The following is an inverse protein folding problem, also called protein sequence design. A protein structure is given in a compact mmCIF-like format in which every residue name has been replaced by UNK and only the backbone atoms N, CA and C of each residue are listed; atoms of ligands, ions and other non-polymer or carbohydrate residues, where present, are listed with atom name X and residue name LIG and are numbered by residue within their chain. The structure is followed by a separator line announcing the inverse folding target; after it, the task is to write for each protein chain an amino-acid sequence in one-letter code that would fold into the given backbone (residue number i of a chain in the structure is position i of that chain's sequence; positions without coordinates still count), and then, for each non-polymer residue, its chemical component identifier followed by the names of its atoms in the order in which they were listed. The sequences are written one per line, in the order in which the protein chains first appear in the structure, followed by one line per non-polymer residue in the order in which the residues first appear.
data_IF_084302665826
#
_entry.id   IF_084302665826
#
_cell.length_a   1.000
_cell.length_b   1.000
_cell.length_c   1.000
_cell.angle_alpha   90.00
_cell.angle_beta   90.00
_cell.angle_gamma   90.00
#
_symmetry.space_group_name_H-M   'P 1'
#
loop_
_entity.id
_entity.type
_entity.pdbx_description
1 polymer ?
#
# COMPACT_ATOMS: atom_id res chain seq x y z
N UNK A 1 27.64 1.85 -42.88
CA UNK A 1 27.07 1.63 -40.93
C UNK A 1 26.18 2.09 -40.63
N UNK A 2 25.65 3.20 -41.18
CA UNK A 2 24.23 3.91 -40.36
C UNK A 2 23.55 2.78 -40.79
N UNK A 3 22.64 2.19 -41.93
CA UNK A 3 21.50 1.41 -42.21
C UNK A 3 21.91 0.32 -40.79
N UNK A 4 22.78 -0.36 -40.49
CA UNK A 4 22.92 -1.31 -39.19
C UNK A 4 22.50 -0.59 -38.27
N UNK A 5 22.99 0.45 -37.74
CA UNK A 5 22.43 1.03 -36.65
C UNK A 5 20.82 1.41 -36.41
N UNK A 6 19.65 1.68 -37.33
CA UNK A 6 18.66 2.20 -38.00
C UNK A 6 17.59 1.14 -37.52
N UNK A 7 18.55 -0.21 -38.35
CA UNK A 7 17.76 -1.57 -37.96
C UNK A 7 17.87 -2.24 -36.61
N UNK A 8 18.61 -2.28 -36.06
CA UNK A 8 18.66 -2.50 -34.81
C UNK A 8 18.10 -1.54 -34.00
N UNK A 9 17.78 -0.37 -34.25
CA UNK A 9 17.15 0.91 -33.23
C UNK A 9 15.54 0.52 -33.45
N UNK A 10 14.99 0.30 -34.73
CA UNK A 10 13.76 -0.51 -34.85
C UNK A 10 13.41 -1.98 -34.62
N UNK A 11 15.17 -2.82 -34.12
CA UNK A 11 14.38 -3.90 -33.90
C UNK A 11 13.84 -3.92 -32.20
N UNK A 12 14.82 -2.46 -31.42
CA UNK A 12 14.31 -2.71 -30.17
C UNK A 12 13.80 -2.09 -29.62
N UNK A 13 13.22 -1.34 -30.21
CA UNK A 13 11.75 -0.72 -30.64
C UNK A 13 10.81 -1.53 -30.46
N UNK A 14 10.93 -2.01 -31.61
CA UNK A 14 9.35 -3.13 -31.50
C UNK A 14 9.46 -3.81 -30.65
N UNK A 15 10.96 -4.60 -30.10
CA UNK A 15 11.25 -5.58 -28.77
C UNK A 15 10.41 -4.96 -27.59
N UNK A 16 10.50 -3.54 -27.33
CA UNK A 16 10.10 -3.25 -25.96
C UNK A 16 8.75 -2.74 -25.73
N UNK A 17 7.88 -2.19 -27.23
CA UNK A 17 6.54 -2.19 -27.47
C UNK A 17 6.09 -3.54 -27.49
N UNK A 18 6.57 -4.97 -27.82
CA UNK A 18 5.81 -5.63 -28.07
C UNK A 18 5.63 -6.62 -26.39
N UNK A 19 6.81 -6.15 -25.54
CA UNK A 19 6.73 -6.48 -24.47
C UNK A 19 5.73 -5.24 -23.41
N UNK A 20 5.68 -3.99 -23.61
CA UNK A 20 4.80 -3.12 -23.06
C UNK A 20 3.44 -4.00 -23.28
N UNK A 21 3.25 -3.62 -24.93
CA UNK A 21 1.63 -4.61 -24.71
C UNK A 21 1.51 -5.71 -24.25
N UNK A 22 2.42 -6.88 -24.03
CA UNK A 22 2.20 -7.91 -23.61
C UNK A 22 1.74 -8.09 -21.97
N UNK A 23 2.36 -6.76 -21.16
CA UNK A 23 2.29 -6.80 -20.37
C UNK A 23 1.08 -6.27 -19.94
N UNK A 24 0.36 -5.01 -20.57
CA UNK A 24 -1.12 -5.12 -20.81
C UNK A 24 -1.83 -5.49 -21.06
N UNK A 25 -1.98 -6.55 -22.00
CA UNK A 25 -2.89 -7.86 -22.09
C UNK A 25 -3.00 -8.65 -21.54
N UNK A 26 -1.66 -9.14 -20.43
CA UNK A 26 -1.59 -9.90 -19.13
C UNK A 26 -2.42 -9.34 -18.66
N UNK A 27 -2.36 -8.10 -18.19
CA UNK A 27 -3.28 -7.28 -17.01
C UNK A 27 -4.48 -7.24 -17.00
N UNK A 28 -4.76 -6.95 -18.53
CA UNK A 28 -6.62 -7.18 -19.13
C UNK A 28 -6.91 -8.58 -19.03
N UNK A 29 -6.72 -9.46 -19.65
CA UNK A 29 -6.63 -11.14 -19.22
C UNK A 29 -6.80 -11.09 -17.51
N UNK A 30 -5.77 -10.98 -16.59
CA UNK A 30 -6.32 -11.20 -15.22
C UNK A 30 -7.67 -10.63 -14.92
N UNK A 31 -7.65 -9.16 -15.30
CA UNK A 31 -9.33 -8.77 -14.93
C UNK A 31 -10.11 -8.94 -15.37
N UNK A 32 -10.77 -9.73 -16.55
CA UNK A 32 -11.19 -10.00 -17.36
C UNK A 32 -11.53 -11.82 -16.69
N UNK A 33 -10.49 -11.93 -16.08
CA UNK A 33 -10.44 -13.40 -15.62
C UNK A 33 -11.32 -13.22 -14.18
N UNK A 34 -11.03 -12.51 -13.23
CA UNK A 34 -11.36 -11.76 -11.95
C UNK A 34 -12.95 -11.68 -12.24
N UNK A 35 -13.33 -11.20 -12.96
CA UNK A 35 -14.98 -10.43 -13.14
C UNK A 35 -15.55 -11.90 -13.57
N UNK A 36 -14.86 -12.81 -14.83
CA UNK A 36 -15.53 -14.12 -15.30
C UNK A 36 -15.89 -14.98 -14.38
N UNK A 37 -15.12 -14.97 -13.29
CA UNK A 37 -14.69 -15.92 -12.33
C UNK A 37 -15.85 -15.58 -10.86
N UNK A 38 -15.57 -13.75 -10.58
CA UNK A 38 -16.44 -13.43 -9.44
C UNK A 38 -18.23 -13.32 -9.79
N UNK A 39 -18.45 -12.84 -11.02
CA UNK A 39 -20.24 -12.71 -11.08
C UNK A 39 -21.04 -13.44 -11.21
N UNK A 40 -20.66 -15.07 -11.04
CA UNK A 40 -21.52 -15.91 -10.79
C UNK A 40 -22.06 -16.15 -9.90
N UNK A 41 -21.45 -15.45 -8.48
CA UNK A 41 -22.05 -15.91 -7.60
C UNK A 41 -23.30 -14.74 -6.92
N UNK A 42 -23.44 -13.99 -8.05
CA UNK A 42 -24.94 -12.99 -8.21
C UNK A 42 -26.21 -13.93 -8.31
N UNK A 43 -26.16 -14.50 -9.02
CA UNK A 43 -27.45 -15.34 -9.15
C UNK A 43 -28.07 -15.88 -7.97
N UNK A 44 -27.14 -16.13 -7.00
CA UNK A 44 -27.30 -17.14 -5.25
C UNK A 44 -27.59 -15.61 -3.92
N UNK A 45 -26.55 -14.77 -4.42
CA UNK A 45 -26.85 -13.85 -3.56
C UNK A 45 -26.52 -12.28 -4.20
N UNK A 46 -27.65 -10.74 -3.70
CA UNK A 46 -27.86 -10.08 -4.27
C UNK A 46 -26.02 -9.29 -3.54
N UNK A 47 -26.24 -8.26 -4.83
CA UNK A 47 -24.98 -7.66 -4.48
C UNK A 47 -24.60 -6.50 -3.37
N UNK A 48 -26.51 -6.39 -2.46
CA UNK A 48 -26.41 -5.35 -1.45
C UNK A 48 -26.02 -6.30 -0.28
N UNK A 49 -26.81 -7.71 -0.13
CA UNK A 49 -26.38 -8.83 0.60
C UNK A 49 -25.09 -9.14 0.42
N UNK A 50 -23.92 -8.94 -0.67
CA UNK A 50 -23.08 -9.36 -0.66
C UNK A 50 -21.95 -8.00 0.14
N UNK A 51 -22.17 -7.12 -0.25
CA UNK A 51 -21.42 -5.84 -0.08
C UNK A 51 -22.01 -5.54 1.40
N UNK A 52 -22.78 -5.38 2.19
CA UNK A 52 -23.51 -4.92 3.37
C UNK A 52 -23.68 -6.08 4.47
N UNK A 53 -23.49 -7.15 3.83
CA UNK A 53 -23.66 -8.85 5.00
C UNK A 53 -22.94 -8.59 5.78
N UNK A 54 -23.51 -9.02 6.95
CA UNK A 54 -22.51 -8.43 8.40
C UNK A 54 -21.71 -9.76 8.61
N UNK A 55 -22.18 -11.10 7.96
CA UNK A 55 -21.02 -12.75 8.14
C UNK A 55 -21.02 -12.88 7.10
N UNK A 56 -19.39 -13.41 7.37
CA UNK A 56 -19.41 -13.99 6.62
C UNK A 56 -18.92 -15.81 7.00
N UNK A 57 -19.90 -16.59 6.83
CA UNK A 57 -20.27 -18.12 6.84
C UNK A 57 -20.25 -18.75 5.48
N UNK A 58 -19.11 -18.97 4.68
CA UNK A 58 -19.66 -19.64 3.45
C UNK A 58 -19.27 -21.35 3.64
N UNK A 59 -19.27 -21.89 5.05
CA UNK A 59 -19.90 -23.39 4.93
C UNK A 59 -20.40 -23.50 5.67
N UNK A 60 -21.80 -22.38 6.52
CA UNK A 60 -22.78 -22.81 7.23
C UNK A 60 -23.97 -23.30 6.35
N UNK A 61 -25.03 -24.07 6.53
CA UNK A 61 -26.40 -23.73 6.39
C UNK A 61 -27.26 -23.36 6.51
N UNK A 62 -27.99 -22.19 5.82
CA UNK A 62 -27.75 -21.77 4.61
C UNK A 62 -26.31 -21.07 4.38
N UNK A 63 -25.57 -20.97 3.78
CA UNK A 63 -24.03 -20.12 3.80
C UNK A 63 -24.61 -18.97 3.39
N UNK A 64 -23.36 -17.64 4.39
CA UNK A 64 -23.70 -16.68 3.91
C UNK A 64 -21.88 -15.81 3.82
N UNK A 65 -22.92 -14.81 2.83
CA UNK A 65 -21.29 -14.00 1.95
C UNK A 65 -21.12 -12.69 2.24
N UNK A 66 -22.03 -11.88 3.06
CA UNK A 66 -21.53 -11.12 3.49
C UNK A 66 -19.95 -10.51 3.89
N UNK A 67 -19.23 -9.48 3.10
CA UNK A 67 -17.67 -9.00 3.20
C UNK A 67 -17.57 -7.35 3.92
N UNK A 68 -19.40 -7.28 4.57
CA UNK A 68 -18.76 -5.82 5.13
C UNK A 68 -17.41 -5.90 5.81
N UNK A 69 -17.58 -6.90 6.99
CA UNK A 69 -16.58 -7.08 7.95
C UNK A 69 -15.47 -7.09 7.66
N UNK A 70 -15.04 -7.70 5.89
CA UNK A 70 -14.04 -7.76 5.61
C UNK A 70 -13.25 -6.32 5.16
N UNK A 71 -14.54 -5.61 4.44
CA UNK A 71 -14.08 -4.60 3.46
C UNK A 71 -14.09 -3.39 5.39
N UNK A 72 -14.32 -3.32 6.36
CA UNK A 72 -14.23 -2.79 7.31
C UNK A 72 -12.71 -3.21 7.73
N UNK A 73 -12.58 -4.05 8.07
CA UNK A 73 -10.97 -4.68 8.55
C UNK A 73 -10.08 -4.06 7.52
N UNK A 74 -9.95 -4.32 5.84
CA UNK A 74 -9.23 -3.72 5.03
C UNK A 74 -8.82 -2.31 5.47
N UNK A 75 -9.80 -1.59 5.31
CA UNK A 75 -9.93 0.00 5.33
C UNK A 75 -8.87 0.13 6.86
N UNK A 76 -9.66 -0.31 7.85
CA UNK A 76 -9.15 -0.01 9.29
C UNK A 76 -7.87 -0.33 9.24
N UNK A 77 -7.22 -1.25 9.14
CA UNK A 77 -5.88 -2.06 9.10
C UNK A 77 -4.76 -0.71 7.93
N UNK A 78 -5.23 -0.30 6.90
CA UNK A 78 -4.82 0.34 5.67
C UNK A 78 -4.39 1.68 6.59
N UNK A 79 -5.83 2.48 7.07
CA UNK A 79 -5.83 3.81 8.15
C UNK A 79 -5.34 3.62 9.35
N UNK A 80 -5.12 2.88 10.34
CA UNK A 80 -4.24 2.71 11.13
C UNK A 80 -2.54 2.70 10.45
N UNK A 81 -2.20 2.29 10.06
CA UNK A 81 -0.85 1.88 9.26
C UNK A 81 -0.65 2.81 8.66
N UNK A 82 -1.43 3.96 8.12
CA UNK A 82 -1.01 5.02 7.45
C UNK A 82 -0.93 6.43 8.52
N UNK A 83 -1.59 5.94 9.43
CA UNK A 83 -1.47 7.49 10.36
C UNK A 83 -0.14 7.16 11.09
N UNK A 84 0.63 5.90 11.02
CA UNK A 84 1.73 5.47 11.82
C UNK A 84 3.11 5.88 10.71
N UNK A 85 2.44 5.28 9.28
CA UNK A 85 4.08 5.01 7.93
C UNK A 85 3.71 6.46 7.88
N UNK A 86 2.60 7.29 7.10
CA UNK A 86 3.13 8.77 6.71
C UNK A 86 4.26 9.68 7.06
N UNK A 87 3.78 9.83 8.38
CA UNK A 87 4.22 11.07 9.85
C UNK A 87 6.12 10.61 9.34
N UNK A 88 6.00 9.51 10.13
CA UNK A 88 7.54 8.17 10.53
C UNK A 88 8.11 8.64 9.24
N UNK A 89 7.61 8.18 7.99
CA UNK A 89 8.40 8.30 6.87
C UNK A 89 8.66 9.42 6.36
N UNK A 90 7.92 10.30 6.48
CA UNK A 90 8.48 11.56 5.90
C UNK A 90 9.20 12.23 6.71
N UNK A 91 8.79 12.68 8.09
CA UNK A 91 9.63 12.94 9.00
C UNK A 91 11.06 12.18 8.77
N UNK A 92 10.64 11.26 8.22
CA UNK A 92 12.51 10.73 8.30
C UNK A 92 13.31 11.19 6.76
N UNK A 93 12.87 11.10 6.37
CA UNK A 93 13.12 12.01 4.59
C UNK A 93 13.46 13.14 5.00
N UNK A 94 12.94 13.89 5.44
CA UNK A 94 13.12 15.76 6.09
C UNK A 94 14.52 15.03 6.69
N UNK A 95 14.72 14.62 7.63
CA UNK A 95 15.69 14.30 8.51
C UNK A 95 16.98 13.98 7.60
N UNK A 96 16.92 12.40 6.85
CA UNK A 96 17.92 12.36 5.95
C UNK A 96 18.18 13.72 5.11
N UNK A 97 17.12 14.05 4.28
CA UNK A 97 17.98 15.21 3.34
C UNK A 97 18.02 16.34 3.76
N UNK A 98 17.90 16.71 4.65
CA UNK A 98 17.88 18.55 4.87
C UNK A 98 18.83 18.62 6.74
N UNK A 99 18.75 17.93 7.56
CA UNK A 99 18.81 18.12 9.10
C UNK A 99 20.19 17.29 9.04
N UNK A 100 20.50 15.59 8.35
CA UNK A 100 21.63 14.57 8.80
C UNK A 100 22.91 15.00 8.58
N UNK A 101 23.72 14.85 9.13
CA UNK A 101 25.20 14.72 8.64
C UNK A 101 25.26 14.01 7.42
N UNK A 102 26.43 14.37 6.73
CA UNK A 102 26.59 13.57 5.49
C UNK A 102 26.40 12.41 5.42
N UNK A 103 27.34 12.08 6.11
CA UNK A 103 27.74 10.54 7.41
C UNK A 103 26.79 9.59 7.74
N UNK A 104 25.63 10.41 8.29
CA UNK A 104 24.95 9.94 8.95
C UNK A 104 23.52 8.93 7.27
N UNK A 105 23.47 10.09 6.74
CA UNK A 105 22.82 9.77 5.65
C UNK A 105 23.19 8.52 5.26
N UNK A 106 24.64 8.79 4.66
CA UNK A 106 25.41 8.01 4.11
C UNK A 106 25.35 6.29 4.51
N UNK A 107 24.84 6.37 5.38
CA UNK A 107 24.68 4.76 6.30
C UNK A 107 23.13 4.49 6.66
N UNK A 108 22.35 5.43 6.57
CA UNK A 108 21.11 5.27 7.25
C UNK A 108 19.78 4.91 5.63
N UNK A 109 20.00 5.53 4.84
CA UNK A 109 19.86 5.51 3.64
C UNK A 109 19.86 3.95 2.91
N UNK A 110 21.36 3.45 2.95
CA UNK A 110 21.52 1.96 2.12
C UNK A 110 20.13 1.10 3.10
N UNK A 111 20.45 1.31 5.17
CA UNK A 111 19.75 0.21 6.09
C UNK A 111 18.36 0.43 5.57
N UNK A 112 17.91 1.83 5.00
CA UNK A 112 16.57 1.99 5.10
C UNK A 112 15.66 1.13 3.59
N UNK A 113 16.31 1.48 2.72
CA UNK A 113 16.42 0.33 1.17
C UNK A 113 16.36 -1.38 1.37
N UNK A 114 17.50 -1.78 2.52
CA UNK A 114 18.05 -3.03 3.19
C UNK A 114 16.09 -2.98 3.84
N UNK A 115 15.60 -2.32 4.69
CA UNK A 115 14.66 -2.86 5.21
C UNK A 115 12.98 -2.87 4.34
N UNK A 116 13.31 -2.35 3.39
CA UNK A 116 12.29 -2.40 1.86
C UNK A 116 12.45 -3.38 1.29
N UNK A 117 13.41 -4.15 1.37
CA UNK A 117 13.56 -5.25 0.25
C UNK A 117 13.26 -6.69 1.06
N UNK A 118 12.71 -6.41 2.57
CA UNK A 118 12.54 -7.66 3.46
C UNK A 118 11.46 -8.42 2.69
N UNK A 119 11.34 -9.82 2.61
CA UNK A 119 9.94 -10.22 2.24
C UNK A 119 9.15 -10.38 3.16
N UNK A 120 7.94 -10.17 2.90
CA UNK A 120 6.52 -9.96 3.75
C UNK A 120 6.35 -11.04 4.69
N UNK A 121 6.94 -11.98 4.14
CA UNK A 121 6.49 -13.37 4.84
C UNK A 121 7.30 -12.99 6.32
N UNK A 122 8.50 -12.68 6.02
CA UNK A 122 9.41 -12.89 7.14
C UNK A 122 9.02 -11.42 8.28
N UNK A 123 8.29 -10.71 7.56
CA UNK A 123 8.11 -9.37 8.70
C UNK A 123 6.66 -10.03 9.38
N UNK A 124 5.80 -10.80 8.38
CA UNK A 124 4.64 -11.34 9.14
C UNK A 124 4.87 -12.46 9.85
N UNK A 125 5.74 -13.12 10.04
CA UNK A 125 6.39 -14.08 11.20
C UNK A 125 7.03 -13.41 12.18
N UNK A 126 7.57 -12.10 12.36
CA UNK A 126 8.22 -11.71 13.42
C UNK A 126 7.16 -11.23 13.80
N UNK A 127 6.05 -10.30 13.61
CA UNK A 127 4.93 -9.94 13.99
C UNK A 127 3.91 -10.90 14.79
N UNK A 128 4.17 -12.28 14.29
CA UNK A 128 3.24 -13.43 14.93
C UNK A 128 4.31 -13.57 16.04
N UNK A 129 5.61 -13.85 15.70
CA UNK A 129 6.25 -14.76 17.06
C UNK A 129 6.77 -13.57 17.96
N UNK A 130 6.91 -12.61 17.85
CA UNK A 130 7.65 -11.23 18.29
C UNK A 130 6.84 -10.45 19.50
N UNK A 131 6.06 -9.26 18.48
CA UNK A 131 5.26 -8.74 18.23
C UNK A 131 4.04 -8.95 19.30
N UNK A 132 3.29 -9.92 18.56
CA UNK A 132 2.12 -10.36 19.52
C UNK A 132 2.46 -11.34 20.64
N UNK A 133 3.47 -11.90 21.09
CA UNK A 133 3.41 -11.74 22.57
C UNK A 133 3.59 -10.39 23.44
N UNK A 134 4.59 -9.92 22.76
CA UNK A 134 5.25 -8.13 23.39
C UNK A 134 3.88 -7.69 23.58
N UNK A 135 2.51 -7.29 22.83
CA UNK A 135 1.76 -6.66 22.80
C UNK A 135 0.75 -7.16 24.08
N UNK A 136 0.43 -8.90 23.75
CA UNK A 136 -0.64 -9.77 24.94
C UNK A 136 0.05 -8.89 26.09
N UNK A 137 1.65 -9.30 26.62
CA UNK A 137 2.35 -8.93 28.19
C UNK A 137 2.00 -7.23 27.98
N UNK A 138 2.44 -6.59 27.46
CA UNK A 138 2.40 -5.18 27.69
C UNK A 138 1.23 -4.74 27.80
N UNK A 139 0.17 -4.60 27.09
CA UNK A 139 -1.13 -4.13 26.94
C UNK A 139 -2.44 -5.32 27.65
N UNK A 140 -1.77 -6.44 28.44
CA UNK A 140 -2.92 -7.02 28.91
C UNK A 140 -4.05 -7.68 27.76
N UNK A 141 -4.23 -7.24 26.62
CA UNK A 141 -5.06 -7.93 25.62
C UNK A 141 -5.28 -9.46 25.07
N UNK A 142 -6.03 -10.03 24.83
CA UNK A 142 -6.15 -11.53 25.03
C UNK A 142 -5.34 -12.02 24.01
N UNK A 143 -5.29 -11.03 22.90
CA UNK A 143 -4.42 -11.72 21.62
C UNK A 143 -3.52 -10.59 20.85
N UNK A 144 -2.14 -11.51 20.61
CA UNK A 144 -1.35 -10.17 20.13
C UNK A 144 -1.59 -10.12 18.94
N UNK A 145 -2.83 -11.11 18.17
CA UNK A 145 -3.14 -10.94 16.59
C UNK A 145 -4.11 -10.57 16.57
N UNK A 146 -3.94 -9.29 15.60
CA UNK A 146 -5.15 -8.23 16.01
C UNK A 146 -4.72 -6.76 15.12
N UNK A 147 -6.07 -6.03 15.02
CA UNK A 147 -5.73 -5.08 13.96
C UNK A 147 -4.24 -4.08 13.87
N UNK A 148 -4.39 -4.00 14.91
CA UNK A 148 -3.07 -2.94 15.63
C UNK A 148 -1.21 -3.72 15.35
N UNK A 149 -1.32 -5.20 15.50
CA UNK A 149 -0.14 -5.42 15.35
C UNK A 149 -0.18 -5.42 13.49
N UNK A 150 -1.24 -6.18 12.81
CA UNK A 150 -1.23 -5.68 11.49
C UNK A 150 -0.95 -4.50 11.17
N UNK A 151 -1.57 -3.32 11.51
CA UNK A 151 -1.49 -2.14 11.10
C UNK A 151 0.44 -1.69 10.95
N UNK A 152 0.30 -2.01 12.59
CA UNK A 152 2.21 -2.01 12.93
C UNK A 152 3.30 -2.59 11.99
N UNK A 153 3.14 -3.66 11.87
CA UNK A 153 3.61 -4.83 11.04
C UNK A 153 3.79 -3.77 8.94
N UNK A 154 2.28 -3.88 8.89
CA UNK A 154 2.20 -2.77 7.55
C UNK A 154 2.69 -1.50 7.46
N UNK A 155 3.24 -0.82 8.57
CA UNK A 155 3.58 0.59 8.65
C UNK A 155 5.25 0.30 8.81
N UNK A 156 5.27 -0.19 9.30
CA UNK A 156 7.25 -1.12 9.25
C UNK A 156 7.47 -1.36 8.17
N UNK A 157 6.74 -1.72 7.47
CA UNK A 157 6.82 -2.13 5.47
C UNK A 157 7.11 -0.70 4.98
N UNK A 158 6.02 -0.12 5.14
CA UNK A 158 5.39 1.54 4.06
C UNK A 158 6.78 2.33 4.59
N UNK A 159 6.92 2.92 6.02
CA UNK A 159 7.83 3.53 6.37
C UNK A 159 9.27 4.04 5.27
N UNK A 160 10.23 2.46 5.07
CA UNK A 160 11.06 2.79 4.17
C UNK A 160 10.82 3.22 3.13
N UNK A 161 9.42 2.40 2.26
CA UNK A 161 9.26 3.19 0.87
C UNK A 161 8.92 4.53 1.11
N UNK A 162 8.33 4.91 1.71
CA UNK A 162 7.79 6.71 2.09
C UNK A 162 8.95 7.38 2.25
N UNK A 163 9.30 6.96 3.07
CA UNK A 163 10.52 7.80 3.49
C UNK A 163 11.95 7.63 2.33
N UNK A 164 12.28 6.69 1.48
CA UNK A 164 13.48 6.78 0.11
C UNK A 164 12.36 7.36 -1.12
N UNK A 165 11.69 7.13 -1.44
CA UNK A 165 11.03 8.06 -2.60
C UNK A 165 10.45 9.61 -1.94
N UNK A 166 10.36 9.80 -0.39
CA UNK A 166 9.97 11.52 -0.26
C UNK A 166 11.24 12.26 -0.06
N UNK A 167 12.45 10.93 0.06
CA UNK A 167 13.58 11.75 0.27
C UNK A 167 13.91 12.42 -0.73
N UNK A 168 13.88 11.59 -2.15
CA UNK A 168 14.79 11.67 -3.43
C UNK A 168 13.57 12.84 -3.94
N UNK A 169 12.33 12.99 -3.86
CA UNK A 169 11.85 13.92 -3.97
C UNK A 169 12.16 15.08 -3.30
N UNK A 170 12.45 15.47 -2.16
CA UNK A 170 13.38 16.90 -1.69
C UNK A 170 14.65 16.92 -2.13
N UNK A 171 15.27 15.62 -2.30
CA UNK A 171 16.91 16.16 -3.35
C UNK A 171 16.40 16.79 -4.72
N UNK A 172 15.56 16.07 -5.21
CA UNK A 172 14.98 17.23 -6.55
C UNK A 172 15.08 18.43 -6.64
N UNK A 173 14.90 19.40 -5.08
CA UNK A 173 14.49 20.89 -5.14
C UNK A 173 15.72 21.39 -5.95
N UNK A 174 15.93 22.23 -6.85
CA UNK A 174 16.96 23.04 -7.13
C UNK A 174 17.36 23.72 -6.04
N UNK A 175 18.94 23.61 -6.05
CA UNK A 175 19.80 24.35 -4.92
C UNK A 175 19.97 25.44 -5.02
N UNK A 176 19.81 26.06 -6.47
CA UNK A 176 19.34 27.96 -6.25
C UNK A 176 18.11 28.77 -5.52
N UNK A 177 17.06 27.27 -5.00
CA UNK A 177 15.86 28.25 -4.43
C UNK A 177 16.26 27.81 -3.28
N UNK A 178 17.24 26.98 -2.37
CA UNK A 178 17.40 27.13 -0.98
C UNK A 178 18.92 28.30 -1.07
N UNK A 179 19.48 28.69 -1.49
CA UNK A 179 20.55 29.62 -1.53
C UNK A 179 19.89 30.50 -2.01
N UNK A 180 18.66 31.37 -2.82
CA UNK A 180 17.78 31.99 -2.98
C UNK A 180 17.52 32.47 -1.51
N UNK A 181 16.77 31.68 -0.94
CA UNK A 181 16.17 32.02 0.40
C UNK A 181 17.34 32.27 1.51
N UNK A 182 18.47 31.35 1.42
CA UNK A 182 19.26 31.74 2.48
C UNK A 182 19.55 33.43 2.90
N UNK A 183 19.98 34.15 0.88
CA UNK A 183 20.49 35.05 1.17
C UNK A 183 19.60 36.23 0.89
N UNK A 184 18.37 35.95 0.98
CA UNK A 184 17.06 37.22 1.41
C UNK A 184 17.08 37.52 2.92
N UNK A 185 18.14 36.53 3.90
CA UNK A 185 18.17 36.15 5.32
C UNK A 185 17.18 35.06 5.92
N UNK A 186 16.55 34.25 5.12
CA UNK A 186 15.71 33.54 5.70
C UNK A 186 16.87 32.28 6.33
N UNK A 187 16.00 31.65 7.40
CA UNK A 187 17.19 30.67 8.18
C UNK A 187 16.59 29.31 7.55
N UNK A 188 17.46 28.43 7.64
CA UNK A 188 17.34 27.13 7.73
C UNK A 188 15.41 26.31 7.52
N UNK A 189 15.58 26.71 8.64
CA UNK A 189 14.22 26.09 9.01
C UNK A 189 13.12 26.89 8.25
N UNK A 190 13.27 28.05 8.29
CA UNK A 190 12.07 28.70 7.14
C UNK A 190 12.34 28.72 5.98
N UNK A 191 13.69 27.96 5.25
CA UNK A 191 13.51 28.07 4.02
C UNK A 191 13.49 26.40 3.86
N UNK A 192 13.84 25.51 4.69
CA UNK A 192 12.68 24.11 4.92
C UNK A 192 11.21 24.31 4.60
N UNK A 193 10.70 24.77 5.50
CA UNK A 193 9.21 25.02 5.73
C UNK A 193 8.06 25.59 4.55
N UNK A 194 9.03 26.94 4.33
CA UNK A 194 8.20 27.62 3.10
C UNK A 194 8.73 27.86 1.34
N UNK A 195 9.99 26.48 1.32
CA UNK A 195 10.70 26.48 -0.19
C UNK A 195 10.43 25.29 -0.34
N UNK A 196 11.50 24.64 0.73
CA UNK A 196 11.94 22.77 0.14
C UNK A 196 10.57 22.19 0.36
N UNK A 197 9.94 22.15 1.21
CA UNK A 197 8.52 21.27 1.56
C UNK A 197 7.77 21.24 0.95
N UNK A 198 7.08 23.07 0.09
CA UNK A 198 5.98 23.34 -0.86
C UNK A 198 6.27 22.76 -2.18
N UNK A 199 7.71 23.14 -2.32
CA UNK A 199 8.78 22.89 -3.98
C UNK A 199 8.35 21.19 -4.22
N UNK A 200 8.64 20.16 -3.15
CA UNK A 200 8.71 18.64 -3.20
C UNK A 200 7.32 18.26 -2.20
N UNK A 201 6.49 18.71 -2.02
CA UNK A 201 5.19 18.39 -1.90
C UNK A 201 4.32 17.38 -2.92
N UNK A 202 4.54 17.28 -3.80
CA UNK A 202 4.12 16.70 -5.30
C UNK A 202 4.82 15.50 -5.35
N UNK A 203 5.94 15.24 -4.97
CA UNK A 203 6.90 14.32 -4.75
C UNK A 203 6.55 13.62 -3.52
N UNK A 204 6.20 14.17 -2.52
CA UNK A 204 6.38 13.44 -1.21
C UNK A 204 4.74 12.82 -1.03
N UNK A 205 3.60 13.59 -1.91
CA UNK A 205 2.51 13.10 -2.03
C UNK A 205 2.53 11.88 -2.92
N UNK A 206 3.47 11.69 -3.79
CA UNK A 206 3.33 10.67 -4.84
C UNK A 206 4.11 9.42 -4.02
N UNK A 207 5.20 9.96 -3.08
CA UNK A 207 6.18 9.00 -2.10
C UNK A 207 5.01 8.07 -0.97
N UNK A 208 4.25 8.96 -0.76
CA UNK A 208 3.11 8.70 0.66
C UNK A 208 1.91 7.67 0.07
N UNK A 209 2.01 8.04 -1.44
CA UNK A 209 0.79 7.30 -2.50
C UNK A 209 1.10 5.60 -2.46
N UNK A 210 2.69 5.52 -3.82
CA UNK A 210 2.76 4.71 -3.41
C UNK A 210 3.27 3.89 -2.56
N UNK A 211 3.91 3.77 -1.12
CA UNK A 211 4.14 3.40 0.51
C UNK A 211 2.50 3.10 0.59
N UNK A 212 1.23 3.26 0.51
CA UNK A 212 0.03 2.91 0.92
C UNK A 212 -0.79 2.00 0.36
N UNK A 213 -0.56 2.36 -1.29
CA UNK A 213 -1.04 1.33 -2.10
C UNK A 213 -0.31 -0.19 -1.90
N UNK A 214 1.14 -0.14 -1.76
CA UNK A 214 1.47 -1.27 -1.61
C UNK A 214 0.93 -1.96 -0.12
N UNK A 215 0.48 -1.42 0.78
CA UNK A 215 0.20 -1.49 2.11
C UNK A 215 -1.35 -1.99 1.98
N UNK A 216 -2.26 -1.15 1.10
CA UNK A 216 -3.79 -1.71 0.91
C UNK A 216 -3.34 -3.32 0.01
N UNK A 217 -2.93 -3.86 -0.65
CA UNK A 217 -2.27 -5.26 -1.07
C UNK A 217 -2.35 -6.07 -0.57
N UNK A 218 -1.27 -5.88 0.63
CA UNK A 218 -0.55 -6.64 1.32
C UNK A 218 -1.44 -7.96 1.92
N UNK A 219 -0.81 -9.56 1.61
CA UNK A 219 -1.91 -10.25 1.36
C UNK A 219 -1.01 -11.01 2.77
N UNK A 220 0.49 -11.05 2.63
CA UNK A 220 0.74 -12.44 3.92
C UNK A 220 1.21 -11.75 5.22
N UNK A 221 1.64 -10.21 5.32
CA UNK A 221 1.33 -9.84 6.66
C UNK A 221 0.49 -9.78 7.90
N UNK A 222 -0.87 -9.51 6.69
CA UNK A 222 -1.81 -9.51 7.45
C UNK A 222 -2.19 -10.73 7.30
N UNK A 223 -2.36 -11.94 6.72
CA UNK A 223 -2.88 -13.40 6.79
C UNK A 223 -2.22 -13.55 8.49
N UNK A 224 -1.17 -12.99 8.67
CA UNK A 224 -0.19 -14.16 9.68
C UNK A 224 -0.56 -13.56 11.20
N UNK A 225 -0.29 -11.91 11.16
CA UNK A 225 -0.42 -11.36 12.30
C UNK A 225 -2.07 -10.53 12.60
N UNK A 226 -3.50 -10.40 11.53
CA UNK A 226 -4.29 -9.85 11.93
C UNK A 226 -4.75 -10.68 12.88
N UNK A 227 -4.89 -12.48 12.84
CA UNK A 227 -5.78 -12.59 13.93
C UNK A 227 -7.36 -13.28 13.34
N UNK A 228 -7.24 -13.25 12.22
CA UNK A 228 -8.15 -14.00 10.98
C UNK A 228 -9.98 -13.87 11.48
N UNK A 229 -10.37 -13.10 12.13
CA UNK A 229 -11.69 -13.31 12.26
C UNK A 229 -12.46 -12.52 11.39
N UNK A 230 -13.27 -12.70 10.44
CA UNK A 230 -14.44 -12.20 10.08
C UNK A 230 -15.53 -11.08 10.83
N UNK A 231 -15.17 -10.57 11.68
CA UNK A 231 -15.91 -9.56 12.37
C UNK A 231 -15.58 -8.02 12.30
N UNK A 232 -16.63 -7.43 12.40
CA UNK A 232 -16.69 -5.66 12.49
C UNK A 232 -15.85 -5.55 14.10
N UNK A 233 -14.52 -4.90 13.74
CA UNK A 233 -13.87 -4.38 15.02
C UNK A 233 -14.09 -3.39 15.81
N UNK A 234 -14.45 -3.65 16.92
CA UNK A 234 -15.14 -2.39 18.24
C UNK A 234 -13.76 -1.76 18.48
N UNK A 235 -12.43 -2.57 18.88
CA UNK A 235 -11.00 -2.36 18.99
C UNK A 235 -10.21 -2.28 17.98
N UNK A 236 -9.03 -1.29 18.36
CA UNK A 236 -7.63 -1.54 17.81
C UNK A 236 -7.35 -2.85 18.08
N UNK A 237 -7.45 -3.15 19.27
CA UNK A 237 -7.19 -4.81 19.30
C UNK A 237 -7.52 -6.28 19.47
N UNK A 238 -9.14 -5.79 18.29
CA UNK A 238 -9.91 -6.97 18.29
C UNK A 238 -8.86 -7.95 16.89
N UNK A 239 -9.12 -8.81 16.62
CA UNK A 239 -8.92 -9.84 16.09
C UNK A 239 -9.81 -9.72 14.27
N UNK A 240 -9.36 -9.38 13.50
CA UNK A 240 -9.69 -8.99 12.10
C UNK A 240 -9.41 -10.16 11.00
N UNK A 241 -9.67 -9.95 10.38
CA UNK A 241 -9.58 -10.48 8.53
C UNK A 241 -9.80 -9.45 7.59
N UNK A 242 -8.76 -9.10 6.79
CA UNK A 242 -8.93 -8.06 5.96
C UNK A 242 -9.49 -9.07 4.68
N UNK A 243 -9.66 -8.45 3.39
CA UNK A 243 -10.22 -8.82 1.93
C UNK A 243 -8.86 -9.69 1.37
N UNK A 244 -7.82 -9.43 1.53
CA UNK A 244 -6.51 -10.21 0.86
C UNK A 244 -6.20 -11.58 1.67
N UNK A 245 -6.23 -11.13 2.77
CA UNK A 245 -6.17 -12.65 3.87
C UNK A 245 -7.12 -13.46 3.49
N UNK A 246 -8.39 -13.04 3.60
CA UNK A 246 -9.57 -13.96 3.33
C UNK A 246 -9.51 -14.49 1.99
N UNK A 247 -9.15 -13.99 0.99
CA UNK A 247 -8.35 -14.75 -0.55
C UNK A 247 -7.43 -15.78 -0.20
N UNK A 248 -6.78 -15.52 -0.01
CA UNK A 248 -5.69 -16.19 0.61
C UNK A 248 -5.52 -17.28 1.24
N UNK A 249 -6.01 -17.21 2.47
CA UNK A 249 -6.63 -18.11 3.79
C UNK A 249 -7.90 -19.46 3.36
N UNK A 250 -8.79 -19.04 2.05
CA UNK A 250 -9.70 -19.70 2.15
C UNK A 250 -9.92 -20.32 0.54
N UNK A 251 -9.44 -19.36 -0.36
CA UNK A 251 -9.02 -19.87 -2.34
C UNK A 251 -8.64 -21.47 -2.08
N UNK A 252 -7.53 -22.14 -1.71
CA UNK A 252 -7.17 -23.08 -1.48
C UNK A 252 -7.36 -24.26 -0.86
N UNK A 253 -8.81 -23.28 -0.40
CA UNK A 253 -9.61 -25.13 0.29
C UNK A 253 -11.06 -24.91 0.10
N UNK A 254 -11.43 -23.94 -1.06
CA UNK A 254 -12.58 -23.64 -1.64
C UNK A 254 -12.61 -24.71 -2.82
N UNK A 255 -13.96 -25.60 -2.85
CA UNK A 255 -14.02 -26.67 -4.23
C UNK A 255 -14.12 -25.69 -5.11
N UNK A 256 -13.38 -26.33 -6.61
CA UNK A 256 -13.27 -25.04 -7.64
C UNK A 256 -14.94 -25.28 -8.39
N UNK A 257 -15.23 -24.06 -8.65
CA UNK A 257 -16.49 -23.66 -9.09
C UNK A 257 -17.62 -23.79 -7.94
N UNK A 258 -17.16 -23.79 -6.72
CA UNK A 258 -18.36 -23.65 -5.91
C UNK A 258 -18.34 -22.35 -5.58
N UNK A 259 -19.80 -22.18 -4.61
CA UNK A 259 -20.37 -20.91 -4.61
C UNK A 259 -19.20 -19.98 -3.84
N UNK A 260 -18.45 -21.13 -2.58
CA UNK A 260 -17.38 -20.11 -1.93
C UNK A 260 -16.21 -19.66 -2.93
N UNK A 261 -16.12 -20.49 -3.74
CA UNK A 261 -15.14 -20.22 -4.69
C UNK A 261 -15.25 -18.80 -5.60
N UNK A 262 -16.65 -18.75 -5.99
CA UNK A 262 -17.45 -17.87 -7.06
C UNK A 262 -17.44 -16.20 -5.88
N UNK A 263 -17.47 -16.37 -4.57
CA UNK A 263 -17.58 -15.15 -3.52
C UNK A 263 -16.26 -14.89 -3.33
N UNK A 264 -15.19 -15.74 -3.12
CA UNK A 264 -13.53 -15.31 -2.89
C UNK A 264 -13.38 -14.25 -4.00
N UNK A 265 -13.84 -15.22 -5.36
CA UNK A 265 -13.46 -14.11 -6.67
C UNK A 265 -14.07 -13.01 -6.61
N UNK A 266 -15.44 -12.32 -6.26
CA UNK A 266 -16.08 -11.72 -5.65
C UNK A 266 -15.57 -10.16 -4.99
N UNK A 267 -15.22 -11.49 -3.46
CA UNK A 267 -14.08 -10.22 -2.98
C UNK A 267 -13.27 -9.99 -3.54
N UNK A 268 -12.51 -10.50 -4.52
CA UNK A 268 -11.51 -9.92 -5.28
C UNK A 268 -11.64 -9.08 -5.64
N UNK A 269 -13.24 -8.69 -6.98
CA UNK A 269 -13.18 -8.09 -7.56
C UNK A 269 -13.24 -6.84 -6.42
N UNK A 270 -14.24 -6.96 -5.59
CA UNK A 270 -14.20 -5.29 -4.95
C UNK A 270 -13.05 -5.21 -4.35
N UNK A 271 -12.00 -5.74 -3.91
CA UNK A 271 -10.85 -5.34 -3.68
C UNK A 271 -10.40 -4.40 -4.52
N UNK A 272 -10.14 -4.66 -6.11
CA UNK A 272 -9.72 -4.69 -7.20
C UNK A 272 -10.00 -3.33 -7.00
N UNK A 273 -11.61 -3.18 -7.35
CA UNK A 273 -12.40 -1.86 -7.01
C UNK A 273 -11.85 -0.87 -5.77
N UNK A 274 -11.73 -1.02 -4.70
CA UNK A 274 -11.36 -0.41 -3.88
C UNK A 274 -9.67 0.29 -4.33
N UNK A 275 -9.03 -0.82 -4.45
CA UNK A 275 -7.89 -0.19 -4.59
C UNK A 275 -7.21 0.87 -5.88
N UNK A 276 -8.20 0.39 -7.22
CA UNK A 276 -8.43 1.71 -7.66
C UNK A 276 -8.94 2.69 -8.11
N UNK A 277 -10.13 2.70 -7.02
CA UNK A 277 -10.90 3.90 -6.32
C UNK A 277 -9.31 4.81 -5.43
N UNK A 278 -8.87 4.15 -4.57
CA UNK A 278 -7.91 4.85 -3.78
C UNK A 278 -6.88 5.40 -4.30
N UNK A 279 -6.23 4.67 -5.57
CA UNK A 279 -5.02 4.89 -6.76
C UNK A 279 -5.94 6.39 -7.15
N UNK A 280 -6.78 6.11 -8.05
CA UNK A 280 -7.17 7.38 -8.47
C UNK A 280 -7.69 8.38 -7.94
N UNK A 281 -7.90 8.46 -6.98
CA UNK A 281 -8.36 10.00 -5.43
C UNK A 281 -6.63 10.05 -5.40
N UNK A 282 -5.55 9.56 -4.91
CA UNK A 282 -4.69 9.69 -4.87
C UNK A 282 -3.65 10.57 -5.78
N UNK A 283 -3.73 9.73 -6.84
CA UNK A 283 -3.31 10.37 -8.08
C UNK A 283 -3.73 11.91 -7.87
N UNK A 284 -5.23 11.76 -7.65
CA UNK A 284 -6.05 13.23 -8.33
C UNK A 284 -5.44 14.78 -7.34
N UNK A 285 -4.92 13.98 -6.21
CA UNK A 285 -4.25 14.62 -4.83
C UNK A 285 -3.42 15.15 -5.38
N UNK A 286 -2.54 14.07 -6.01
CA UNK A 286 -0.69 14.54 -6.54
C UNK A 286 -0.71 15.44 -6.99
N UNK A 287 -1.83 15.45 -8.49
CA UNK A 287 -1.74 16.36 -9.76
C UNK A 287 -2.25 17.47 -9.08
N UNK A 288 -3.20 17.67 -8.25
CA UNK A 288 -3.33 19.26 -8.06
C UNK A 288 -2.26 20.30 -7.69
N UNK A 289 -1.44 19.33 -6.59
CA UNK A 289 -0.38 19.99 -5.87
C UNK A 289 0.87 20.65 -6.73
N UNK A 290 1.16 19.49 -8.27
CA UNK A 290 2.05 20.13 -9.11
C UNK A 290 1.44 21.30 -9.97
N UNK A 291 0.69 21.63 -10.28
CA UNK A 291 0.35 22.89 -11.22
C UNK A 291 0.55 24.44 -10.13
N UNK A 292 0.47 24.01 -8.73
CA UNK A 292 0.69 24.92 -7.96
C UNK A 292 2.76 25.41 -7.85
N UNK A 293 3.13 24.54 -7.90
CA UNK A 293 4.43 24.92 -7.97
C UNK A 293 5.11 25.43 -9.52
N UNK A 294 4.52 25.31 -10.61
CA UNK A 294 4.73 25.14 -11.85
C UNK A 294 4.55 26.92 -11.96
N UNK A 295 2.99 27.45 -11.42
CA UNK A 295 2.92 29.01 -11.18
C UNK A 295 3.58 29.69 -10.42
N UNK A 296 4.05 29.49 -9.90
CA UNK A 296 4.94 30.14 -8.77
C UNK A 296 6.20 29.94 -8.80
N UNK A 297 7.21 29.56 -10.07
CA UNK A 297 8.17 29.78 -10.64
C UNK A 297 8.19 30.84 -12.09
#
# INVERSE_FOLDING_TARGET
MTNTRSRTDKSVRIFFFSVALASIAILFMIMIFLFMEGMPIFKKVTITDFIFGKYWYPTSSPPDFGIFPLIVASIAVTLVSAVISIPLGVMTAIYLAELAHKKVAEIVKPVVELLAALPSVVIGFFGMVVVAPFLQETFGIPTGLNLFNAALMLSFMSVPTICSLSEDAIYSVPVALKEGSLALGATHWETLIRVILPASISGISTAVILGMSRAIGETMVVLMVAGGAAMIPASLFDPVRPMPASIAAEMGESPFRGDHYYALFATGIVLFLFTMLFNVIADHFAHKYRQTGEASL
#
